data_IF_828045619318
#
_entry.id   IF_828045619318
#
_cell.length_a   1.000
_cell.length_b   1.000
_cell.length_c   1.000
_cell.angle_alpha   90.00
_cell.angle_beta   90.00
_cell.angle_gamma   90.00
#
_symmetry.space_group_name_H-M   'P 1'
#
loop_
_entity.id
_entity.type
_entity.pdbx_description
1 polymer ?
#
# COMPACT_ATOMS: atom_id res chain seq x y z
N UNK A 1 29.61 14.08 -16.68
CA UNK A 1 28.68 14.99 -17.08
C UNK A 1 27.71 14.01 -18.23
N UNK A 2 28.21 13.29 -19.31
CA UNK A 2 27.29 12.73 -19.78
C UNK A 2 26.30 12.15 -19.46
N UNK A 3 26.45 11.14 -18.44
CA UNK A 3 25.12 10.85 -17.53
C UNK A 3 24.26 11.67 -17.03
N UNK A 4 24.78 12.75 -15.85
CA UNK A 4 24.00 13.86 -15.93
C UNK A 4 23.23 14.58 -17.18
N UNK A 5 24.16 15.17 -17.98
CA UNK A 5 23.04 14.75 -19.19
C UNK A 5 21.98 14.80 -19.95
N UNK A 6 21.82 12.70 -20.67
CA UNK A 6 21.07 12.42 -20.47
C UNK A 6 19.92 11.73 -19.50
N UNK A 7 20.31 11.84 -17.95
CA UNK A 7 19.41 11.80 -16.88
C UNK A 7 18.23 13.16 -16.91
N UNK A 8 19.26 14.30 -17.18
CA UNK A 8 17.97 15.26 -17.14
C UNK A 8 17.11 15.38 -18.43
N UNK A 9 17.60 15.37 -19.54
CA UNK A 9 16.97 14.97 -20.52
C UNK A 9 15.70 14.10 -20.57
N UNK A 10 15.73 12.68 -19.87
CA UNK A 10 15.11 11.65 -19.15
C UNK A 10 13.63 11.95 -18.40
N UNK A 11 14.18 12.98 -17.43
CA UNK A 11 13.46 13.64 -16.28
C UNK A 11 12.80 14.96 -17.22
N UNK A 12 13.18 15.84 -17.95
CA UNK A 12 12.84 16.70 -18.83
C UNK A 12 11.43 16.32 -19.51
N UNK A 13 11.78 15.15 -20.12
CA UNK A 13 10.65 14.34 -21.42
C UNK A 13 9.59 13.56 -19.95
N UNK A 14 10.00 13.16 -19.12
CA UNK A 14 9.23 12.71 -18.22
C UNK A 14 8.37 13.48 -17.32
N UNK A 15 8.96 14.72 -17.42
CA UNK A 15 8.06 15.91 -16.66
C UNK A 15 7.29 16.24 -17.30
N UNK A 16 7.46 16.68 -18.79
CA UNK A 16 6.11 17.02 -19.57
C UNK A 16 4.77 17.13 -19.24
N UNK A 17 4.18 16.01 -19.76
CA UNK A 17 3.18 15.39 -19.52
C UNK A 17 2.62 15.89 -18.26
N UNK A 18 3.30 15.74 -16.68
CA UNK A 18 2.77 16.29 -15.99
C UNK A 18 2.69 18.08 -15.73
N UNK A 19 3.58 18.57 -16.10
CA UNK A 19 3.91 19.97 -16.58
C UNK A 19 2.39 20.33 -17.42
N UNK A 20 2.40 19.68 -18.59
CA UNK A 20 1.18 19.68 -19.58
C UNK A 20 -0.33 19.72 -18.31
N UNK A 21 -0.73 19.00 -17.96
CA UNK A 21 -1.51 18.75 -17.01
C UNK A 21 -2.29 19.95 -16.15
N UNK A 22 -1.01 20.38 -15.46
CA UNK A 22 -1.03 21.39 -14.64
C UNK A 22 -1.31 22.52 -15.26
N UNK A 23 -0.45 23.08 -16.68
CA UNK A 23 -0.87 24.04 -16.99
C UNK A 23 -2.49 24.37 -17.82
N UNK A 24 -2.79 22.85 -18.13
CA UNK A 24 -4.18 22.72 -18.78
C UNK A 24 -4.71 23.37 -17.71
N UNK A 25 -4.94 22.58 -16.64
CA UNK A 25 -6.12 22.53 -15.27
C UNK A 25 -6.88 24.52 -14.95
N UNK A 26 -5.38 25.34 -15.72
CA UNK A 26 -5.72 26.69 -15.60
C UNK A 26 -6.42 27.41 -16.55
N UNK A 27 -6.22 26.54 -17.65
CA UNK A 27 -6.32 27.10 -19.62
C UNK A 27 -8.17 27.12 -19.93
N UNK A 28 -8.35 27.90 -20.82
CA UNK A 28 -9.89 27.44 -21.35
C UNK A 28 -9.78 25.94 -21.70
N UNK A 29 -10.42 25.13 -21.80
CA UNK A 29 -11.07 23.57 -22.66
C UNK A 29 -10.90 24.25 -23.88
N UNK A 30 -11.42 25.35 -24.46
CA UNK A 30 -11.41 25.49 -26.16
C UNK A 30 -9.58 25.22 -26.92
N UNK A 31 -8.77 26.15 -25.82
CA UNK A 31 -7.21 25.95 -26.12
C UNK A 31 -6.86 24.81 -26.11
N UNK A 32 -6.94 23.97 -25.04
CA UNK A 32 -6.25 22.30 -24.10
C UNK A 32 -6.91 21.90 -25.64
N UNK A 33 -8.19 21.80 -26.08
CA UNK A 33 -8.83 20.51 -26.89
C UNK A 33 -8.35 20.74 -28.48
N UNK A 34 -8.16 22.01 -28.71
CA UNK A 34 -7.57 22.72 -30.17
C UNK A 34 -5.72 22.41 -30.04
N UNK A 35 -5.68 21.97 -29.19
CA UNK A 35 -4.24 21.75 -29.36
C UNK A 35 -2.95 23.14 -29.12
N UNK A 36 -3.90 24.64 -29.17
CA UNK A 36 -3.01 25.35 -29.14
C UNK A 36 -2.41 25.87 -28.11
N UNK A 37 -2.57 25.10 -26.96
CA UNK A 37 -1.74 25.44 -25.28
C UNK A 37 -0.66 24.38 -25.50
N UNK A 38 0.34 24.79 -25.54
CA UNK A 38 1.41 24.07 -25.52
C UNK A 38 2.69 23.75 -24.13
N UNK A 39 3.08 25.25 -23.72
CA UNK A 39 3.44 25.36 -22.60
C UNK A 39 3.12 26.20 -21.72
N UNK A 40 2.28 27.12 -22.26
CA UNK A 40 1.93 28.70 -21.25
C UNK A 40 0.26 28.14 -21.27
N UNK A 41 -0.43 28.60 -20.19
CA UNK A 41 -1.99 28.37 -20.14
C UNK A 41 -2.45 29.47 -20.80
N UNK A 42 -3.47 29.37 -22.03
CA UNK A 42 -4.17 29.75 -22.63
C UNK A 42 -5.71 30.49 -22.08
N UNK A 43 -6.36 31.39 -21.95
CA UNK A 43 -7.35 31.92 -22.08
C UNK A 43 -7.21 31.29 -20.21
N UNK A 44 -6.84 32.25 -19.19
CA UNK A 44 -6.51 31.44 -17.71
C UNK A 44 -8.13 31.28 -17.05
N UNK A 45 -8.47 30.31 -16.23
CA UNK A 45 -9.83 30.00 -15.63
C UNK A 45 -9.88 28.69 -15.28
N UNK A 46 -10.46 29.09 -14.01
CA UNK A 46 -10.89 27.99 -12.66
C UNK A 46 -11.81 27.15 -13.15
N UNK A 47 -12.83 27.43 -14.29
CA UNK A 47 -14.09 26.92 -15.27
C UNK A 47 -14.09 25.00 -14.35
N UNK A 48 -12.60 24.53 -14.90
CA UNK A 48 -12.20 23.02 -14.85
C UNK A 48 -12.19 22.62 -13.10
N UNK A 49 -11.57 23.45 -12.23
CA UNK A 49 -12.20 23.16 -10.99
C UNK A 49 -13.51 23.21 -10.39
N UNK A 50 -13.79 24.56 -10.78
CA UNK A 50 -15.49 24.58 -10.36
C UNK A 50 -16.26 23.52 -10.49
N UNK A 51 -15.93 23.47 -12.17
CA UNK A 51 -17.02 22.00 -12.36
C UNK A 51 -16.87 20.14 -11.70
N UNK A 52 -15.52 20.27 -11.04
CA UNK A 52 -14.60 19.07 -10.49
C UNK A 52 -15.42 19.25 -9.05
N UNK A 53 -15.48 20.44 -8.72
CA UNK A 53 -16.09 20.90 -7.11
C UNK A 53 -17.61 20.78 -6.87
N UNK A 54 -18.25 21.08 -8.07
CA UNK A 54 -19.76 20.70 -8.55
C UNK A 54 -19.62 19.58 -8.39
N UNK A 55 -18.86 18.49 -8.83
CA UNK A 55 -19.47 17.33 -9.10
C UNK A 55 -19.43 16.55 -7.71
N UNK A 56 -20.81 15.94 -6.81
CA UNK A 56 -20.73 14.78 -6.17
C UNK A 56 -19.81 13.56 -5.87
N UNK A 57 -19.81 13.32 -6.99
CA UNK A 57 -19.55 11.46 -7.72
C UNK A 57 -17.86 11.84 -7.01
N UNK A 58 -17.13 13.04 -7.46
CA UNK A 58 -15.89 13.47 -6.77
C UNK A 58 -15.76 13.27 -5.23
N UNK A 59 -16.25 13.89 -4.64
CA UNK A 59 -16.25 13.90 -3.14
C UNK A 59 -16.92 12.21 -2.77
N UNK A 60 -17.38 11.74 -3.15
CA UNK A 60 -17.73 10.63 -2.87
C UNK A 60 -16.87 9.25 -3.44
N UNK A 61 -16.13 9.24 -4.13
CA UNK A 61 -14.58 9.13 -4.47
C UNK A 61 -13.43 9.25 -3.53
N UNK A 62 -13.23 10.27 -2.98
CA UNK A 62 -12.57 10.44 -2.98
C UNK A 62 -13.01 10.04 -0.83
N UNK A 63 -13.70 10.79 -0.55
CA UNK A 63 -14.48 9.86 0.53
C UNK A 63 -14.80 8.44 1.02
N UNK A 64 -14.70 7.66 -0.30
CA UNK A 64 -14.26 6.20 -0.26
C UNK A 64 -12.95 5.75 0.11
N UNK A 65 -11.97 6.32 -1.07
CA UNK A 65 -10.64 6.14 -1.09
C UNK A 65 -9.99 6.62 -0.02
N UNK A 66 -10.38 7.53 1.25
CA UNK A 66 -10.16 7.53 2.81
C UNK A 66 -10.52 6.90 3.49
N UNK A 67 -11.56 5.95 3.26
CA UNK A 67 -11.70 4.83 3.74
C UNK A 67 -11.36 3.44 3.72
N UNK A 68 -11.10 3.04 2.78
CA UNK A 68 -10.31 2.37 1.99
C UNK A 68 -8.73 2.09 2.25
N UNK A 69 -8.19 3.24 2.24
CA UNK A 69 -6.98 3.47 2.83
C UNK A 69 -6.27 3.61 3.94
N UNK A 70 -7.09 4.16 5.30
CA UNK A 70 -7.08 4.24 6.36
C UNK A 70 -7.52 3.01 7.06
N UNK A 71 -8.45 2.25 6.63
CA UNK A 71 -9.50 0.81 7.01
C UNK A 71 -8.40 0.18 6.60
N UNK A 72 -7.60 0.12 5.46
CA UNK A 72 -7.20 -1.25 4.24
C UNK A 72 -5.53 -1.47 5.27
N UNK A 73 -5.18 0.30 5.51
CA UNK A 73 -3.82 0.20 5.76
C UNK A 73 -3.35 -0.04 7.49
N UNK A 74 -4.83 0.11 7.86
CA UNK A 74 -4.70 -0.21 9.31
C UNK A 74 -4.73 -1.76 9.50
N UNK A 75 -5.67 -2.49 9.17
CA UNK A 75 -5.96 -4.01 8.86
C UNK A 75 -4.41 -4.72 8.73
N UNK A 76 -4.23 -4.26 7.46
CA UNK A 76 -3.00 -4.90 6.40
C UNK A 76 -1.91 -4.76 7.30
N UNK A 77 -1.46 -4.02 7.97
CA UNK A 77 -0.28 -3.56 8.71
C UNK A 77 -0.42 -4.12 10.00
N UNK A 78 -1.67 -4.26 11.04
CA UNK A 78 -1.92 -5.23 11.61
C UNK A 78 -1.72 -6.37 12.05
N UNK A 79 -2.32 -7.03 10.75
CA UNK A 79 -2.32 -8.15 10.71
C UNK A 79 -0.78 -8.97 10.05
N UNK A 80 -0.11 -8.13 8.76
CA UNK A 80 1.27 -8.32 8.66
C UNK A 80 2.23 -8.20 9.53
N UNK A 81 1.89 -7.61 10.92
CA UNK A 81 2.96 -7.62 12.10
C UNK A 81 3.03 -8.56 12.57
N UNK A 82 1.34 -9.17 13.17
CA UNK A 82 1.05 -10.96 13.62
C UNK A 82 1.87 -11.55 13.00
N UNK A 83 1.80 -11.70 11.91
CA UNK A 83 2.33 -12.97 10.43
C UNK A 83 3.66 -13.18 10.88
N UNK A 84 4.29 -11.35 10.01
CA UNK A 84 5.95 -11.64 10.44
C UNK A 84 6.36 -12.09 11.69
N UNK A 85 5.80 -11.55 12.53
CA UNK A 85 5.99 -11.68 13.89
C UNK A 85 5.91 -13.36 14.29
N UNK A 86 4.89 -14.03 13.82
CA UNK A 86 4.90 -15.87 13.83
C UNK A 86 6.13 -16.45 13.01
N UNK A 87 6.15 -15.76 11.72
CA UNK A 87 6.95 -16.54 10.91
C UNK A 87 8.32 -16.48 11.29
N UNK A 88 8.79 -15.23 12.21
CA UNK A 88 9.92 -15.02 12.54
C UNK A 88 10.53 -16.02 13.56
N UNK A 89 9.50 -16.17 14.62
CA UNK A 89 9.81 -17.31 15.59
C UNK A 89 10.68 -18.96 15.41
N UNK A 90 11.70 -18.86 15.78
CA UNK A 90 11.90 -20.30 15.54
C UNK A 90 11.39 -21.68 16.34
N UNK A 91 10.43 -21.37 17.18
CA UNK A 91 10.04 -22.54 18.12
C UNK A 91 8.30 -22.35 17.28
N UNK A 92 8.19 -21.70 16.32
CA UNK A 92 6.60 -22.31 15.47
C UNK A 92 6.94 -23.25 14.54
N UNK A 93 6.12 -24.65 15.20
CA UNK A 93 6.11 -25.64 14.08
C UNK A 93 5.91 -25.23 12.72
N UNK A 94 6.09 -26.18 12.08
CA UNK A 94 5.97 -25.85 10.33
C UNK A 94 5.91 -24.38 9.82
N UNK A 95 6.88 -23.41 10.70
CA UNK A 95 7.34 -22.49 10.10
C UNK A 95 7.66 -22.64 8.55
N UNK A 96 8.80 -23.38 8.22
CA UNK A 96 9.26 -23.45 6.22
C UNK A 96 8.09 -23.85 6.09
N UNK A 97 7.22 -24.48 6.27
CA UNK A 97 6.15 -24.78 5.33
C UNK A 97 5.19 -23.76 5.14
N UNK A 98 4.41 -23.21 6.38
CA UNK A 98 3.97 -22.24 6.05
C UNK A 98 4.02 -21.27 4.95
N UNK A 99 5.83 -20.46 5.11
CA UNK A 99 6.30 -19.77 4.60
C UNK A 99 6.64 -20.45 3.12
N UNK A 100 6.82 -21.42 2.83
CA UNK A 100 6.44 -22.00 1.43
C UNK A 100 5.28 -22.14 0.64
N UNK A 101 4.04 -22.08 1.65
CA UNK A 101 2.92 -21.84 1.19
C UNK A 101 2.44 -20.63 1.39
N UNK A 102 3.22 -19.25 1.88
CA UNK A 102 2.62 -18.11 1.33
C UNK A 102 3.34 -17.35 0.06
N UNK A 103 4.53 -17.96 0.32
CA UNK A 103 5.87 -18.21 -0.78
C UNK A 103 4.61 -18.45 -2.43
N UNK A 104 4.25 -19.77 -2.36
CA UNK A 104 3.86 -20.57 -3.38
C UNK A 104 2.22 -19.66 -3.86
N UNK A 105 1.94 -19.03 -3.02
CA UNK A 105 0.53 -18.53 -2.76
C UNK A 105 0.92 -16.91 -4.17
N UNK A 106 2.17 -16.32 -3.61
CA UNK A 106 2.98 -15.61 -4.50
C UNK A 106 3.07 -15.48 -6.22
N UNK A 107 3.25 -17.11 -6.41
CA UNK A 107 3.23 -17.54 -7.94
C UNK A 107 2.28 -17.64 -8.29
N UNK A 108 1.37 -18.09 -7.93
CA UNK A 108 0.14 -19.56 -7.98
C UNK A 108 -0.92 -18.68 -7.75
N UNK A 109 -1.32 -18.05 -8.85
CA UNK A 109 -2.95 -17.61 -8.75
C UNK A 109 -4.33 -18.61 -9.51
N UNK A 110 -5.27 -19.09 -8.89
CA UNK A 110 -6.40 -19.42 -9.11
C UNK A 110 -7.06 -19.03 -10.75
N UNK A 111 -6.69 -17.28 -10.85
CA UNK A 111 -7.22 -16.77 -11.89
C UNK A 111 -8.23 -16.01 -11.36
N UNK A 112 -9.01 -15.65 -12.65
CA UNK A 112 -10.21 -14.79 -12.34
C UNK A 112 -11.56 -15.33 -12.11
N UNK A 113 -11.85 -15.97 -12.70
CA UNK A 113 -12.76 -16.77 -12.43
C UNK A 113 -13.21 -17.20 -11.10
N UNK A 114 -12.16 -18.83 -10.42
CA UNK A 114 -12.49 -18.58 -9.02
C UNK A 114 -12.08 -18.04 -8.09
N UNK A 115 -11.12 -16.67 -8.64
CA UNK A 115 -11.28 -15.60 -7.56
C UNK A 115 -12.96 -14.83 -7.69
N UNK A 116 -13.45 -14.47 -8.67
CA UNK A 116 -14.80 -13.99 -8.80
C UNK A 116 -15.99 -14.53 -7.67
N UNK A 117 -15.92 -16.04 -7.93
CA UNK A 117 -16.91 -17.17 -7.53
C UNK A 117 -16.55 -17.24 -6.39
N UNK A 118 -15.89 -17.09 -5.18
CA UNK A 118 -15.10 -17.31 -3.93
C UNK A 118 -15.47 -15.88 -3.04
N UNK A 119 -15.43 -14.72 -4.28
CA UNK A 119 -16.07 -13.41 -3.67
C UNK A 119 -17.66 -12.86 -3.60
N UNK A 120 -18.38 -13.39 -4.69
CA UNK A 120 -19.49 -14.06 -4.50
C UNK A 120 -20.38 -14.99 -3.61
N UNK A 121 -19.75 -16.19 -3.28
CA UNK A 121 -20.07 -17.03 -2.21
C UNK A 121 -19.56 -16.58 -0.73
N UNK A 122 -19.12 -15.50 -0.57
CA UNK A 122 -18.94 -14.35 0.32
C UNK A 122 -19.89 -13.68 0.78
N UNK A 123 -20.41 -13.39 -0.31
CA UNK A 123 -21.40 -12.27 -0.40
C UNK A 123 -20.85 -10.53 -0.45
N UNK A 124 -19.34 -10.80 -0.83
CA UNK A 124 -18.87 -9.62 -0.63
C UNK A 124 -18.69 -8.37 -1.63
N UNK A 125 -19.49 -9.24 -2.83
CA UNK A 125 -19.22 -8.24 -3.84
C UNK A 125 -20.33 -7.17 -4.01
N UNK A 126 -19.49 -5.80 -4.83
CA UNK A 126 -20.05 -4.67 -4.38
C UNK A 126 -19.56 -3.77 -2.87
N UNK A 127 -18.94 -4.99 -2.13
CA UNK A 127 -19.35 -3.85 -0.85
C UNK A 127 -17.95 -3.30 -0.53
N UNK A 128 -17.59 -2.18 0.13
CA UNK A 128 -16.83 -1.19 1.00
C UNK A 128 -15.75 -2.21 1.39
N UNK A 129 -16.05 -3.67 2.47
CA UNK A 129 -15.47 -4.39 3.26
C UNK A 129 -14.26 -5.16 1.78
N UNK A 130 -15.13 -5.90 0.83
CA UNK A 130 -14.25 -6.14 0.00
C UNK A 130 -13.19 -5.29 -0.91
N UNK A 131 -13.31 -4.33 -0.76
CA UNK A 131 -11.85 -3.45 -1.20
C UNK A 131 -11.08 -2.84 0.04
N UNK A 132 -11.30 -3.06 1.28
CA UNK A 132 -10.72 -3.08 2.49
C UNK A 132 -9.50 -4.10 2.55
N UNK A 133 -10.41 -5.36 2.14
CA UNK A 133 -9.60 -6.63 2.85
C UNK A 133 -8.61 -7.51 1.59
N UNK A 134 -9.45 -6.84 0.25
CA UNK A 134 -8.59 -7.39 -1.10
C UNK A 134 -7.15 -6.84 -1.43
N UNK A 135 -6.84 -5.86 -0.67
CA UNK A 135 -5.29 -5.40 -0.83
C UNK A 135 -4.45 -5.49 0.36
N UNK A 136 -5.42 -5.41 1.98
CA UNK A 136 -4.89 -5.81 3.03
C UNK A 136 -3.79 -6.20 3.21
N UNK A 137 -3.53 -7.76 2.55
CA UNK A 137 -2.31 -8.60 3.76
C UNK A 137 -1.54 -9.00 1.83
N UNK A 138 -0.72 -8.56 1.84
CA UNK A 138 0.49 -8.92 0.90
C UNK A 138 2.55 -10.02 1.38
N UNK A 139 1.94 -10.86 0.86
CA UNK A 139 3.01 -11.89 1.01
C UNK A 139 4.73 -11.37 1.29
N UNK A 140 4.53 -10.61 0.24
CA UNK A 140 6.04 -9.80 0.07
C UNK A 140 6.60 -8.49 1.94
N UNK A 141 5.50 -8.41 1.68
CA UNK A 141 5.17 -7.20 3.09
C UNK A 141 5.72 -8.40 4.56
N UNK A 142 4.48 -9.60 4.30
CA UNK A 142 4.98 -10.50 5.19
C UNK A 142 6.27 -11.24 5.38
N UNK A 143 7.15 -11.49 4.43
CA UNK A 143 8.60 -11.72 4.20
C UNK A 143 9.34 -10.30 4.83
N UNK A 144 9.43 -9.37 4.38
CA UNK A 144 10.60 -8.32 4.60
C UNK A 144 9.97 -7.94 6.44
N UNK A 145 8.74 -8.31 6.85
CA UNK A 145 8.57 -7.94 8.27
C UNK A 145 9.25 -8.99 9.58
N UNK A 146 9.10 -10.36 8.70
CA UNK A 146 9.80 -11.45 9.41
C UNK A 146 11.04 -11.56 9.27
N UNK A 147 11.98 -11.07 7.93
CA UNK A 147 13.45 -11.12 7.54
C UNK A 147 13.59 -9.81 8.93
N UNK A 148 12.69 -8.63 9.05
CA UNK A 148 13.24 -7.60 9.89
C UNK A 148 13.68 -8.02 11.01
N UNK A 149 12.38 -8.55 12.00
CA UNK A 149 12.10 -9.13 13.29
C UNK A 149 12.90 -10.14 13.02
N UNK A 150 13.79 -11.20 12.96
CA UNK A 150 14.53 -12.05 12.65
C UNK A 150 15.60 -11.26 12.82
N UNK A 151 16.24 -10.28 12.15
CA UNK A 151 17.48 -9.86 12.34
C UNK A 151 17.52 -8.27 13.71
N UNK A 152 16.81 -8.38 13.72
CA UNK A 152 16.11 -6.80 15.37
C UNK A 152 15.72 -7.41 16.36
N UNK A 153 15.12 -8.13 16.83
CA UNK A 153 14.64 -8.80 17.99
C UNK A 153 15.47 -10.36 18.35
N UNK A 154 16.28 -10.02 18.83
CA UNK A 154 17.55 -10.77 19.64
C UNK A 154 16.85 -11.91 20.21
N UNK A 155 16.99 -13.81 19.69
CA UNK A 155 16.03 -15.07 21.09
C UNK A 155 16.40 -14.38 22.29
N UNK A 156 17.59 -14.30 22.92
CA UNK A 156 17.80 -13.62 24.49
C UNK A 156 16.55 -12.77 24.91
N UNK A 157 16.47 -11.72 24.36
CA UNK A 157 15.25 -11.11 25.00
C UNK A 157 13.85 -11.73 24.89
N UNK A 158 13.56 -12.48 23.98
CA UNK A 158 12.43 -12.91 24.09
C UNK A 158 12.46 -14.62 25.58
N UNK A 159 13.82 -15.19 25.25
CA UNK A 159 14.35 -16.10 26.46
C UNK A 159 13.95 -15.35 28.17
N UNK A 160 14.82 -14.00 28.23
CA UNK A 160 14.11 -13.51 29.36
C UNK A 160 13.17 -13.28 29.54
N UNK A 161 12.45 -12.59 28.83
CA UNK A 161 11.06 -12.23 28.93
C UNK A 161 10.36 -13.36 28.86
N UNK A 162 10.46 -14.52 28.75
CA UNK A 162 10.04 -15.90 29.03
C UNK A 162 10.21 -16.65 30.66
N UNK A 163 10.95 -16.34 31.05
CA UNK A 163 12.09 -16.31 32.61
C UNK A 163 10.95 -15.24 33.35
N UNK A 164 10.82 -14.26 32.87
CA UNK A 164 9.70 -13.13 33.53
C UNK A 164 8.28 -13.46 33.35
N UNK A 165 8.10 -14.65 32.71
CA UNK A 165 6.50 -15.15 32.55
C UNK A 165 5.58 -14.05 31.27
N UNK A 166 6.38 -13.85 30.38
CA UNK A 166 5.40 -12.65 29.49
C UNK A 166 5.25 -13.89 28.15
N UNK A 167 3.83 -14.62 28.28
CA UNK A 167 3.11 -14.90 27.31
C UNK A 167 3.49 -14.15 25.72
N UNK A 168 3.51 -14.71 24.51
CA UNK A 168 3.87 -14.69 23.87
C UNK A 168 2.95 -13.41 22.71
N UNK A 169 1.62 -13.32 23.24
CA UNK A 169 1.05 -12.10 22.83
C UNK A 169 1.34 -10.77 23.58
N UNK A 170 1.68 -10.76 25.17
CA UNK A 170 2.36 -9.81 25.85
C UNK A 170 3.29 -9.76 25.08
N UNK A 171 4.58 -10.48 24.86
CA UNK A 171 5.96 -10.21 23.63
C UNK A 171 5.79 -9.06 22.74
N UNK A 172 4.50 -9.82 21.70
CA UNK A 172 4.32 -9.02 20.95
C UNK A 172 4.00 -7.37 20.97
N UNK A 173 2.65 -7.24 21.75
CA UNK A 173 2.47 -6.00 21.67
C UNK A 173 3.46 -5.29 22.75
N UNK A 174 3.97 -5.81 23.72
CA UNK A 174 5.04 -4.73 24.59
C UNK A 174 6.24 -4.84 24.08
N UNK A 175 7.09 -5.55 23.40
CA UNK A 175 7.93 -5.52 23.01
C UNK A 175 8.38 -5.67 21.38
N UNK A 176 7.65 -6.62 20.92
CA UNK A 176 8.29 -6.63 19.55
C UNK A 176 8.18 -5.58 18.67
N UNK A 177 6.24 -5.43 19.03
CA UNK A 177 5.77 -4.24 17.68
C UNK A 177 6.97 -3.03 18.54
N UNK A 178 6.97 -2.59 19.72
CA UNK A 178 7.68 -1.01 19.69
C UNK A 178 9.15 -1.29 19.00
N UNK A 179 9.95 -2.19 19.30
CA UNK A 179 10.87 -2.52 18.25
C UNK A 179 11.10 -2.18 16.84
N UNK A 180 9.64 -2.85 16.22
CA UNK A 180 9.69 -2.77 15.07
C UNK A 180 8.89 -1.67 14.29
N UNK A 181 9.07 -0.53 15.20
CA UNK A 181 8.72 0.61 14.58
C UNK A 181 8.63 0.88 13.47
N UNK A 182 9.96 1.14 12.94
CA UNK A 182 10.82 1.52 11.49
C UNK A 182 10.24 0.37 10.27
N UNK A 183 10.01 -0.82 10.49
CA UNK A 183 9.46 -1.74 9.70
C UNK A 183 7.93 -1.23 9.57
N UNK A 184 7.44 -0.96 10.69
CA UNK A 184 5.78 -0.52 10.73
C UNK A 184 5.55 0.37 9.45
N UNK A 185 6.50 1.28 10.13
CA UNK A 185 5.94 2.99 9.58
C UNK A 185 6.11 2.63 7.92
N UNK A 186 7.28 1.67 7.30
CA UNK A 186 7.39 1.19 6.04
C UNK A 186 6.33 0.49 5.25
N UNK A 187 5.83 -0.19 6.28
CA UNK A 187 4.05 -0.76 6.03
C UNK A 187 3.29 -0.36 5.97
N UNK A 188 2.80 0.66 6.71
CA UNK A 188 2.28 1.95 6.74
C UNK A 188 2.30 2.65 5.10
N UNK A 189 3.64 3.02 5.01
CA UNK A 189 3.63 3.98 3.18
C UNK A 189 3.27 3.09 2.48
N UNK A 190 3.68 1.87 2.19
CA UNK A 190 3.12 0.94 1.19
C UNK A 190 1.83 0.63 0.70
N UNK A 191 1.41 0.52 2.36
CA UNK A 191 -0.31 0.20 1.73
C UNK A 191 -0.82 0.79 2.09
N UNK A 192 -1.07 2.40 2.19
CA UNK A 192 -1.17 3.94 1.93
C UNK A 192 -1.08 4.05 0.32
N UNK A 193 -0.35 3.64 0.14
CA UNK A 193 0.14 4.36 -1.38
C UNK A 193 -0.44 2.85 -2.32
N UNK A 194 -0.80 2.02 -1.45
CA UNK A 194 -1.47 0.96 -2.68
C UNK A 194 -3.17 0.90 -2.72
N UNK A 195 -3.63 1.68 -1.97
CA UNK A 195 -4.75 2.14 -2.08
C UNK A 195 -5.24 3.19 -2.94
#
# INVERSE_FOLDING_TARGET
IIVAAILSIIILIMAYPIYFVLMASFSDPSYVNNGSMLLWPKGFTLLGYQKVFEDSRIWTGYGNTLIYTIGGTALGTFFTMMAGYALSRRDLPFRNLLMAYFVFTMYFGGGLIPFYMVIKKLQLTNTRTLMIILGAVGVYNIIITRSFMENNIPEELRDAARVDGCGNGRFFFKIALPLSKAIMAVLVLYLAVSY
#
